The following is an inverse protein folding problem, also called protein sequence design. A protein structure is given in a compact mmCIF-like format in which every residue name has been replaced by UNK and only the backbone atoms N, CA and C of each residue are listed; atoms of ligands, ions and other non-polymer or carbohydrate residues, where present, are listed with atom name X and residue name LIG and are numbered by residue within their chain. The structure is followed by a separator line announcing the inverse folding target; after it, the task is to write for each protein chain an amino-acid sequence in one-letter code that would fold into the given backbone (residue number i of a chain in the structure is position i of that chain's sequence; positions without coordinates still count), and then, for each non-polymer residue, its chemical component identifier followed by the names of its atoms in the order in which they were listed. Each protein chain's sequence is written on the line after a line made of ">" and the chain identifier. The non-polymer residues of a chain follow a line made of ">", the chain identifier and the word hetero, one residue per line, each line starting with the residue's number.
data_IF_304225082250
#
_entry.id   IF_304225082250
#
_cell.length_a   1.000
_cell.length_b   1.000
_cell.length_c   1.000
_cell.angle_alpha   90.00
_cell.angle_beta   90.00
_cell.angle_gamma   90.00
#
_symmetry.space_group_name_H-M   'P 1'
#
loop_
_entity.id
_entity.type
_entity.pdbx_description
1 polymer ?
#
# COMPACT_ATOMS: atom_id res chain seq x y z
N UNK A 1 15.89 7.19 2.97
CA UNK A 1 15.85 5.38 2.90
C UNK A 1 16.12 5.66 1.58
N UNK A 2 17.56 5.28 1.82
CA UNK A 2 18.14 4.70 -0.12
C UNK A 2 17.76 3.68 -0.59
N UNK A 3 17.35 3.51 -2.27
CA UNK A 3 16.64 2.60 -2.74
C UNK A 3 16.66 0.98 -2.50
N UNK A 4 17.55 0.46 -2.03
CA UNK A 4 18.12 -0.78 -2.06
C UNK A 4 17.69 -0.53 -0.73
N UNK A 5 17.59 -0.13 0.74
CA UNK A 5 16.87 -0.41 2.07
C UNK A 5 15.12 -0.34 1.90
N UNK A 6 14.73 0.07 1.19
CA UNK A 6 13.33 0.21 0.33
C UNK A 6 13.17 -0.97 -0.05
N UNK A 7 13.95 -1.43 -0.83
CA UNK A 7 13.65 -3.01 -1.74
C UNK A 7 14.10 -4.17 -0.67
N UNK A 8 15.19 -3.82 0.06
CA UNK A 8 15.35 -4.87 1.22
C UNK A 8 14.04 -4.98 2.04
N UNK A 9 13.15 -3.86 2.97
CA UNK A 9 11.69 -4.24 3.72
C UNK A 9 10.63 -4.89 2.73
N UNK A 10 10.89 -4.24 1.39
CA UNK A 10 9.73 -4.47 0.65
C UNK A 10 9.92 -6.18 0.35
N UNK A 11 11.03 -6.78 0.35
CA UNK A 11 11.26 -7.71 -0.32
C UNK A 11 11.55 -9.29 1.13
N UNK A 12 10.63 -8.57 2.07
CA UNK A 12 10.50 -9.71 3.66
C UNK A 12 9.42 -10.46 2.99
N UNK A 13 9.36 -11.51 3.82
CA UNK A 13 8.66 -12.75 3.92
C UNK A 13 7.02 -12.03 3.73
N UNK A 14 6.98 -11.20 5.34
CA UNK A 14 5.80 -10.48 5.28
C UNK A 14 5.43 -9.51 4.66
N UNK A 15 6.05 -8.91 3.94
CA UNK A 15 5.84 -7.69 2.87
C UNK A 15 5.51 -8.13 1.64
N UNK A 16 5.94 -9.59 1.39
CA UNK A 16 5.69 -9.73 0.25
C UNK A 16 4.05 -10.58 0.34
N UNK A 17 4.02 -11.39 1.97
CA UNK A 17 1.83 -11.67 1.62
C UNK A 17 1.43 -10.03 1.79
N UNK A 18 1.69 -9.48 3.04
CA UNK A 18 0.77 -8.20 2.53
C UNK A 18 0.59 -7.46 1.26
N UNK A 19 1.59 -7.44 0.37
CA UNK A 19 1.66 -6.81 -1.06
C UNK A 19 1.01 -7.59 -1.91
N UNK A 20 0.63 -9.01 -1.60
CA UNK A 20 -0.16 -9.70 -2.37
C UNK A 20 -1.53 -9.63 -1.65
N UNK A 21 -1.99 -9.20 -0.94
CA UNK A 21 -3.66 -8.77 -0.68
C UNK A 21 -4.15 -7.81 -1.79
N UNK A 22 -5.46 -7.68 -1.55
CA UNK A 22 -6.21 -6.81 -2.37
C UNK A 22 -6.35 -5.38 -1.67
N UNK A 23 -6.33 -4.84 -0.66
CA UNK A 23 -6.75 -3.99 -0.65
C UNK A 23 -5.33 -3.21 0.05
N UNK A 24 -5.04 -1.70 0.00
CA UNK A 24 -4.35 -0.61 0.72
C UNK A 24 -5.22 0.28 1.46
N UNK A 25 -4.56 1.22 2.41
CA UNK A 25 -5.60 2.67 2.66
C UNK A 25 -4.21 3.51 2.01
N UNK A 26 -5.05 3.99 1.23
CA UNK A 26 -4.03 5.03 0.84
C UNK A 26 -4.31 6.90 1.33
N UNK A 27 -3.52 7.14 1.65
CA UNK A 27 -3.19 8.78 2.12
C UNK A 27 -2.89 9.26 1.01
N UNK A 28 -3.44 10.88 1.19
CA UNK A 28 -3.31 11.87 0.29
C UNK A 28 -3.86 12.81 0.78
N UNK A 29 -3.30 13.76 0.31
CA UNK A 29 -3.44 15.68 0.23
C UNK A 29 -4.85 15.96 -0.38
N UNK A 30 -5.51 16.17 -0.28
CA UNK A 30 -6.36 16.77 -1.12
C UNK A 30 -5.88 18.39 -1.46
N UNK A 31 -7.06 19.16 -2.08
CA UNK A 31 -6.96 20.73 -3.13
C UNK A 31 -7.21 21.35 -2.10
N UNK A 32 -7.78 21.19 -1.13
CA UNK A 32 -8.22 22.07 0.16
C UNK A 32 -6.67 21.82 0.90
N UNK A 33 -6.10 21.20 0.89
CA UNK A 33 -4.59 20.67 2.10
C UNK A 33 -5.40 19.80 3.18
N UNK A 34 -6.37 19.39 3.36
CA UNK A 34 -6.29 18.29 4.06
C UNK A 34 -6.04 16.58 4.06
N UNK A 35 -5.80 16.10 4.54
CA UNK A 35 -5.54 15.23 4.58
C UNK A 35 -6.88 13.86 3.92
N UNK A 36 -6.70 12.59 3.42
CA UNK A 36 -7.73 11.98 2.67
C UNK A 36 -7.12 10.15 3.14
N UNK A 37 -7.62 9.81 3.83
CA UNK A 37 -7.86 7.82 3.51
C UNK A 37 -8.25 7.51 2.79
N UNK A 38 -8.28 6.48 2.10
CA UNK A 38 -9.64 5.44 1.43
C UNK A 38 -8.84 4.62 1.42
N UNK A 39 -9.78 3.11 1.45
CA UNK A 39 -9.68 1.64 0.74
C UNK A 39 -9.35 1.78 -0.60
N UNK A 40 -8.39 1.66 -1.14
CA UNK A 40 -8.13 1.16 -2.72
C UNK A 40 -7.53 0.01 -2.78
N UNK A 41 -8.26 -0.86 -3.82
CA UNK A 41 -7.46 -2.22 -4.68
C UNK A 41 -6.21 -1.73 -5.42
N UNK A 42 -5.02 -2.67 -5.19
CA UNK A 42 -3.45 -2.65 -5.51
C UNK A 42 -3.15 -3.57 -6.52
N UNK A 43 -2.30 -3.56 -7.35
CA UNK A 43 -1.19 -4.40 -7.95
C UNK A 43 0.21 -4.29 -7.22
N UNK A 44 0.71 -5.03 -7.03
CA UNK A 44 2.91 -5.14 -6.78
C UNK A 44 3.06 -5.71 -8.42
N UNK A 45 3.85 -4.97 -8.83
CA UNK A 45 4.15 -5.46 -9.85
C UNK A 45 5.80 -5.52 -9.73
N UNK A 46 6.19 -5.77 -8.61
CA UNK A 46 7.70 -6.16 -8.17
C UNK A 46 8.53 -4.58 -7.92
N UNK A 47 8.13 -4.18 -8.25
CA UNK A 47 8.85 -2.59 -8.10
C UNK A 47 8.31 -1.45 -7.68
N UNK A 48 6.77 -1.07 -8.05
CA UNK A 48 5.94 0.01 -7.80
C UNK A 48 4.17 -1.31 -7.50
N UNK A 49 3.61 -0.23 -6.45
CA UNK A 49 2.28 -0.52 -6.35
C UNK A 49 1.55 0.42 -7.03
N UNK A 50 0.65 -0.38 -8.12
CA UNK A 50 -0.31 0.46 -9.33
C UNK A 50 -1.57 0.13 -8.85
N UNK A 51 -2.58 1.60 -8.99
CA UNK A 51 -3.78 1.90 -8.57
C UNK A 51 -4.83 2.34 -9.42
N UNK A 52 -5.48 1.36 -9.45
CA UNK A 52 -6.54 1.74 -10.85
C UNK A 52 -7.51 2.35 -10.80
N UNK A 53 -8.10 3.11 -11.62
CA UNK A 53 -9.28 4.68 -11.05
C UNK A 53 -9.83 5.14 -12.57
N UNK A 54 -10.79 5.55 -11.87
CA UNK A 54 -11.67 6.10 -13.31
C UNK A 54 -11.36 7.82 -13.85
N UNK A 55 -11.11 8.31 -14.80
CA UNK A 55 -10.40 9.46 -15.20
C UNK A 55 -11.01 10.78 -14.53
N UNK A 56 -12.27 10.37 -14.08
CA UNK A 56 -13.39 11.18 -13.30
C UNK A 56 -13.19 11.59 -11.31
N UNK A 57 -12.04 10.68 -11.08
CA UNK A 57 -12.45 10.62 -9.71
C UNK A 57 -11.48 12.09 -9.01
N UNK A 58 -11.45 12.00 -7.99
CA UNK A 58 -11.75 13.37 -7.43
C UNK A 58 -9.70 13.30 -6.63
N UNK A 59 -9.62 12.39 -6.63
CA UNK A 59 -8.15 12.06 -6.03
C UNK A 59 -7.06 12.48 -6.85
N UNK A 60 -7.79 12.99 -8.48
CA UNK A 60 -6.15 12.97 -9.69
C UNK A 60 -5.97 14.42 -9.65
N UNK A 61 -6.71 15.45 -9.71
CA UNK A 61 -6.31 16.78 -9.49
C UNK A 61 -5.55 16.82 -8.46
N UNK A 62 -5.60 16.27 -7.01
CA UNK A 62 -4.92 16.24 -6.02
C UNK A 62 -3.42 15.94 -6.00
N UNK A 63 -3.71 14.57 -6.75
CA UNK A 63 -2.46 14.28 -7.13
C UNK A 63 -1.45 14.56 -8.16
N UNK A 64 -1.75 15.02 -8.70
CA UNK A 64 -1.88 15.78 -9.89
C UNK A 64 -0.97 17.24 -9.15
N UNK A 65 -1.37 18.08 -8.28
CA UNK A 65 -1.15 18.92 -7.30
C UNK A 65 -0.03 18.64 -6.62
N UNK A 66 -0.08 17.59 -6.02
CA UNK A 66 0.66 16.84 -4.96
C UNK A 66 1.27 15.25 -4.99
N UNK A 67 2.02 14.64 -5.61
CA UNK A 67 2.04 13.25 -6.09
C UNK A 67 2.71 12.89 -4.39
N UNK A 68 2.05 13.38 -3.42
CA UNK A 68 3.28 12.46 -1.89
C UNK A 68 2.22 11.73 -1.49
N UNK A 69 2.48 10.33 -1.15
CA UNK A 69 1.04 9.93 -0.47
C UNK A 69 2.10 8.53 0.04
N UNK A 70 1.28 7.91 1.04
CA UNK A 70 1.33 7.31 2.00
C UNK A 70 0.46 5.98 1.33
N UNK A 71 0.90 4.80 1.95
CA UNK A 71 -0.04 3.30 1.50
C UNK A 71 0.55 2.84 3.07
N UNK A 72 -0.99 1.61 3.98
CA UNK A 72 -0.91 0.87 5.09
C UNK A 72 -1.54 -0.16 4.50
N UNK A 73 -0.57 -1.55 4.02
CA UNK A 73 -1.29 -3.40 3.92
C UNK A 73 -1.20 -3.50 5.44
N UNK A 74 -2.20 -4.09 5.73
CA UNK A 74 -2.15 -4.40 7.36
C UNK A 74 -3.17 -5.66 7.21
N UNK A 75 -3.29 -6.48 8.04
CA UNK A 75 -4.15 -7.64 8.50
C UNK A 75 -4.84 -7.41 10.07
N UNK A 76 -6.01 -7.43 10.40
CA UNK A 76 -6.74 -7.66 11.50
C UNK A 76 -6.32 -8.54 12.77
N UNK A 77 -5.09 -9.55 11.95
CA UNK A 77 -5.35 -11.15 13.13
C UNK A 77 -3.84 -10.84 14.05
N UNK A 78 -4.15 -11.13 15.10
CA UNK A 78 -3.34 -11.01 16.47
C UNK A 78 -1.72 -12.22 16.16
N UNK A 79 -0.69 -11.82 15.94
CA UNK A 79 -0.34 -9.96 15.87
C UNK A 79 -0.47 -9.64 14.61
N UNK A 80 -0.71 -8.68 14.57
CA UNK A 80 -1.32 -7.80 13.13
C UNK A 80 0.32 -7.55 12.32
N UNK A 81 0.00 -8.06 11.11
CA UNK A 81 1.24 -7.68 10.05
C UNK A 81 0.78 -6.18 9.61
N UNK A 82 2.21 -5.41 9.77
CA UNK A 82 1.95 -4.17 9.21
C UNK A 82 2.80 -3.60 8.12
N UNK A 83 2.37 -3.14 6.68
CA UNK A 83 3.52 -2.66 6.37
C UNK A 83 2.84 -1.42 6.00
N UNK A 84 4.13 -0.39 6.04
CA UNK A 84 4.07 1.27 5.40
C UNK A 84 4.45 1.69 4.90
N UNK A 85 4.08 1.77 3.66
CA UNK A 85 4.98 2.54 2.64
C UNK A 85 4.83 4.36 2.07
N UNK A 86 5.83 4.88 2.15
CA UNK A 86 5.56 6.49 1.51
C UNK A 86 6.49 6.41 0.07
N UNK A 87 5.46 6.66 -1.11
CA UNK A 87 5.71 7.37 -2.38
C UNK A 87 5.61 8.33 -3.08
N UNK A 88 6.10 8.40 -4.23
CA UNK A 88 5.83 9.24 -5.33
C UNK A 88 4.75 8.51 -6.30
N UNK A 89 4.06 9.21 -6.76
CA UNK A 89 2.87 9.12 -7.67
C UNK A 89 3.17 9.50 -9.29
N UNK A 90 3.02 9.06 -10.19
CA UNK A 90 3.04 9.10 -11.51
C UNK A 90 1.32 8.73 -11.82
N UNK A 91 0.86 9.66 -12.69
CA UNK A 91 -0.28 9.73 -13.53
C UNK A 91 -0.24 9.27 -14.53
N UNK A 92 -0.80 7.62 -15.29
CA UNK A 92 -0.31 6.95 -16.16
C UNK A 92 -1.77 6.74 -16.77
N UNK A 93 -2.38 8.05 -17.61
CA UNK A 93 -3.75 7.96 -18.17
C UNK A 93 -3.57 6.73 -19.42
N UNK A 94 -4.51 5.64 -19.88
CA UNK A 94 -4.55 4.71 -20.78
C UNK A 94 -5.94 4.62 -21.27
N UNK A 95 -5.90 4.26 -22.52
CA UNK A 95 -6.89 3.67 -23.24
C UNK A 95 -7.07 2.13 -22.77
N UNK A 96 -9.14 2.39 -22.22
CA UNK A 96 -9.50 1.25 -22.05
C UNK A 96 -9.01 0.45 -21.08
N UNK A 97 -8.99 -0.57 -20.17
CA UNK A 97 -9.00 -1.21 -18.98
C UNK A 97 -7.80 -1.63 -18.71
N UNK A 98 -6.76 -1.27 -18.09
CA UNK A 98 -5.41 -1.89 -17.54
C UNK A 98 -5.61 -3.34 -17.03
N UNK A 99 -4.77 -4.44 -17.24
CA UNK A 99 -4.91 -5.32 -17.16
C UNK A 99 -4.58 -5.73 -15.61
N UNK A 100 -3.91 -4.95 -14.78
CA UNK A 100 -3.78 -4.58 -13.42
C UNK A 100 -5.12 -4.36 -12.78
N UNK A 101 -6.34 -3.36 -13.17
CA UNK A 101 -7.34 -3.57 -12.88
C UNK A 101 -8.15 -4.85 -13.31
N UNK A 102 -8.05 -6.00 -14.11
CA UNK A 102 -8.85 -6.86 -14.25
C UNK A 102 -7.73 -8.10 -13.55
N UNK A 103 -6.57 -8.09 -12.83
CA UNK A 103 -6.16 -9.02 -12.09
C UNK A 103 -6.54 -8.90 -10.64
N UNK A 104 -7.05 -7.52 -10.35
CA UNK A 104 -6.80 -7.14 -8.91
C UNK A 104 -8.07 -7.50 -8.40
N UNK A 105 -9.22 -7.54 -9.41
CA UNK A 105 -10.64 -8.19 -9.05
C UNK A 105 -10.78 -9.07 -9.43
N UNK A 106 -9.76 -10.36 -9.82
CA UNK A 106 -9.86 -11.60 -10.05
C UNK A 106 -9.64 -12.37 -8.38
N UNK A 107 -9.34 -11.86 -7.48
CA UNK A 107 -10.12 -12.82 -6.52
C UNK A 107 -11.87 -12.83 -5.81
N UNK A 108 -12.25 -11.81 -6.72
CA UNK A 108 -13.88 -12.11 -6.35
C UNK A 108 -14.24 -12.96 -6.73
N UNK A 109 -15.00 -13.58 -6.07
CA UNK A 109 -15.65 -15.08 -6.36
C UNK A 109 -17.07 -14.96 -7.00
N UNK A 110 -16.43 -15.24 -8.00
CA UNK A 110 -17.48 -15.11 -9.93
C UNK A 110 -17.86 -16.21 -10.21
N UNK A 111 -19.10 -16.41 -10.66
CA UNK A 111 -19.10 -17.81 -11.59
C UNK A 111 -19.10 -17.06 -12.69
N UNK A 112 -17.85 -17.94 -14.02
CA UNK A 112 -17.66 -17.98 -15.16
C UNK A 112 -19.08 -16.87 -16.15
N UNK A 113 -19.80 -17.35 -15.62
CA UNK A 113 -21.28 -16.32 -16.36
C UNK A 113 -21.17 -15.01 -15.74
N UNK A 114 -21.08 -14.64 -14.55
CA UNK A 114 -20.97 -13.69 -13.88
C UNK A 114 -19.73 -12.61 -13.95
N UNK A 115 -18.50 -13.33 -14.51
CA UNK A 115 -17.30 -12.75 -14.69
C UNK A 115 -17.41 -12.01 -16.57
N UNK A 116 -18.29 -12.57 -17.49
CA UNK A 116 -18.57 -12.05 -18.05
C UNK A 116 -19.04 -10.65 -18.67
N UNK A 117 -20.24 -11.06 -17.61
CA UNK A 117 -21.36 -9.92 -17.42
C UNK A 117 -20.74 -8.63 -16.89
N UNK A 118 -19.80 -9.32 -15.74
CA UNK A 118 -18.98 -7.95 -15.14
C UNK A 118 -18.00 -7.18 -15.86
N UNK A 119 -16.99 -7.91 -16.76
CA UNK A 119 -16.30 -7.55 -17.88
C UNK A 119 -16.80 -6.35 -18.96
N UNK A 120 -17.81 -6.99 -19.64
CA UNK A 120 -18.71 -6.30 -20.22
C UNK A 120 -19.60 -4.83 -19.73
N UNK A 121 -20.24 -4.67 -18.27
CA UNK A 121 -20.29 -3.92 -17.96
C UNK A 121 -19.09 -3.01 -17.20
N UNK A 122 -18.23 -3.28 -16.29
CA UNK A 122 -16.94 -2.53 -16.44
C UNK A 122 -15.89 -2.02 -17.65
N UNK A 123 -16.50 -2.63 -18.79
CA UNK A 123 -16.14 -1.95 -19.96
C UNK A 123 -16.65 -1.07 -20.75
N UNK A 124 -18.43 -1.21 -20.37
CA UNK A 124 -19.34 -0.40 -20.68
C UNK A 124 -19.43 1.31 -19.89
N UNK A 125 -19.08 1.39 -18.39
CA UNK A 125 -18.30 2.12 -17.78
C UNK A 125 -17.42 3.15 -18.22
N UNK A 126 -16.34 2.53 -18.24
CA UNK A 126 -14.45 2.74 -18.80
C UNK A 126 -14.31 3.08 -20.23
N UNK A 127 -15.29 3.54 -20.60
CA UNK A 127 -15.19 3.53 -22.42
C UNK A 127 -14.20 4.52 -22.73
N UNK A 128 -14.17 5.80 -21.67
CA UNK A 128 -13.17 6.74 -21.96
C UNK A 128 -11.60 6.59 -21.52
N UNK A 129 -11.19 4.82 -20.96
CA UNK A 129 -10.16 4.69 -20.43
C UNK A 129 -10.29 5.09 -18.57
N UNK A 130 -8.96 4.29 -18.37
CA UNK A 130 -8.99 4.43 -16.81
C UNK A 130 -7.40 5.11 -16.68
N UNK A 131 -6.78 5.31 -15.48
CA UNK A 131 -5.73 6.13 -14.66
C UNK A 131 -5.44 5.32 -13.92
N UNK A 132 -3.79 4.69 -14.38
CA UNK A 132 -2.98 4.15 -13.55
C UNK A 132 -2.34 4.96 -12.53
N UNK A 133 -2.28 4.83 -10.99
CA UNK A 133 -1.30 5.65 -10.31
C UNK A 133 -0.66 4.64 -9.97
N UNK A 134 0.59 4.86 -10.59
CA UNK A 134 2.24 4.40 -10.37
C UNK A 134 2.47 5.28 -9.17
N UNK A 135 2.58 4.43 -7.87
CA UNK A 135 4.03 4.65 -6.80
C UNK A 135 4.67 4.18 -6.59
N UNK A 136 5.76 5.15 -6.91
CA UNK A 136 7.12 4.52 -6.59
C UNK A 136 7.85 3.96 -5.24
N UNK A 137 7.83 3.45 -4.83
CA UNK A 137 8.36 3.55 -3.06
C UNK A 137 9.54 4.13 -2.78
N UNK A 138 9.67 5.14 -1.74
CA UNK A 138 10.59 5.94 -1.05
C UNK A 138 10.94 6.06 0.16
N UNK A 139 10.13 5.08 0.99
CA UNK A 139 10.41 4.63 2.11
C UNK A 139 9.41 3.56 1.97
N UNK A 140 9.70 2.27 3.53
CA UNK A 140 8.98 1.53 3.89
C UNK A 140 9.46 1.12 5.05
N UNK A 141 8.42 0.76 5.96
CA UNK A 141 8.68 -0.29 7.68
C UNK A 141 7.55 -1.16 7.01
N UNK A 142 8.19 -2.36 7.90
CA UNK A 142 7.59 -3.74 8.14
C UNK A 142 7.68 -3.65 9.78
N UNK A 143 6.41 -4.09 10.26
CA UNK A 143 5.63 -3.87 11.64
C UNK A 143 5.28 -5.38 11.69
N UNK A 144 5.38 -6.83 12.28
CA UNK A 144 5.27 -7.74 12.14
C UNK A 144 5.43 -8.36 13.63
N UNK A 145 5.77 -7.54 14.65
CA UNK A 145 6.26 -8.05 16.07
C UNK A 145 7.09 -9.30 16.44
N UNK A 146 7.51 -9.93 15.78
CA UNK A 146 8.48 -10.93 15.82
C UNK A 146 10.01 -10.48 15.20
N UNK A 147 10.51 -10.01 14.28
CA UNK A 147 11.69 -9.33 13.83
C UNK A 147 11.56 -7.73 13.71
N UNK A 148 10.33 -7.32 13.44
CA UNK A 148 10.71 -5.91 13.44
C UNK A 148 9.07 -4.96 14.59
N UNK A 149 9.84 -4.28 15.21
CA UNK A 149 8.52 -3.72 16.41
C UNK A 149 8.06 -2.11 16.01
N UNK A 150 6.93 -1.79 16.52
CA UNK A 150 7.19 -0.42 16.27
C UNK A 150 8.35 0.24 16.84
N UNK A 151 9.02 1.44 16.46
CA UNK A 151 10.09 2.25 17.00
C UNK A 151 10.21 2.47 18.15
N UNK A 152 9.17 3.36 18.48
CA UNK A 152 9.00 3.48 20.39
C UNK A 152 8.77 2.06 20.96
N UNK A 153 8.25 1.37 20.76
CA UNK A 153 8.32 0.45 21.38
C UNK A 153 9.79 -0.85 21.80
N UNK A 154 10.23 -0.75 20.46
CA UNK A 154 11.67 -1.14 20.45
C UNK A 154 12.41 -0.73 21.25
N UNK A 155 12.39 0.75 21.29
CA UNK A 155 13.22 1.88 22.45
C UNK A 155 13.19 1.29 23.74
N UNK A 156 11.39 1.00 24.35
CA UNK A 156 11.36 0.91 25.45
C UNK A 156 12.23 -0.48 25.67
N UNK A 157 11.62 -1.40 24.76
CA UNK A 157 12.17 -2.50 25.50
C UNK A 157 13.80 -2.84 25.14
N UNK A 158 14.78 -2.08 24.64
CA UNK A 158 15.94 -2.03 24.82
C UNK A 158 16.14 -1.25 26.39
N UNK A 159 15.31 -0.17 26.39
CA UNK A 159 15.90 0.60 27.76
C UNK A 159 15.52 -0.38 29.12
N UNK A 160 14.72 -1.00 28.56
CA UNK A 160 14.41 -2.25 29.82
C UNK A 160 15.78 -3.09 29.81
N UNK A 161 16.12 -3.65 28.61
CA UNK A 161 17.25 -4.49 28.88
C UNK A 161 18.52 -3.82 29.62
N UNK A 162 18.63 -3.06 29.51
CA UNK A 162 19.80 -2.02 29.71
C UNK A 162 19.68 -1.91 30.96
N UNK A 163 18.48 -1.49 31.77
CA UNK A 163 18.32 -1.51 33.10
C UNK A 163 18.28 -2.65 34.04
N UNK A 164 17.93 -4.03 33.34
CA UNK A 164 18.22 -5.51 33.80
C UNK A 164 19.77 -5.47 33.51
N UNK A 165 20.32 -5.17 32.84
CA UNK A 165 21.55 -5.47 32.86
C UNK A 165 22.70 -5.21 33.68
N UNK A 166 22.18 -3.92 34.56
CA UNK A 166 23.03 -3.04 35.93
C UNK A 166 22.90 -3.89 36.74
N UNK A 167 24.28 -4.56 37.53
CA UNK A 167 24.33 -5.37 38.47
C UNK A 167 23.53 -4.65 38.99
N UNK A 168 22.99 -5.42 40.68
CA UNK A 168 22.45 -4.36 41.34
C UNK A 168 23.94 -4.67 41.71
N UNK A 169 24.43 -3.27 42.34
CA UNK A 169 25.64 -2.89 43.44
C UNK A 169 25.36 -2.70 44.71
N UNK A 170 25.53 -3.87 45.48
CA UNK A 170 24.59 -4.08 46.86
C UNK A 170 24.28 -2.48 47.77
N UNK A 171 23.12 -2.78 48.55
CA UNK A 171 23.24 -2.51 49.71
C UNK A 171 22.73 -3.81 50.62
#
# INVERSE_FOLDING_TARGET
>A
MEPQEVAEVLNRPYSRELLARDIARLAYVAKDGTPRSVPIAFSWNGAEIVLCTTKNAPKLPALRANPRVALTIDTESHPPKILLVRGRVELDYVDGIPEEYLEINGSYEMTAEQRVEWEAEIRSLYVDGMVRIVVTPTWAKLIDFETTLPSAVAELAQRRAEAESVPSNGR
#
